data_IF_782971259570
#
_entry.id   IF_782971259570
#
_cell.length_a   1.000
_cell.length_b   1.000
_cell.length_c   1.000
_cell.angle_alpha   90.00
_cell.angle_beta   90.00
_cell.angle_gamma   90.00
#
_symmetry.space_group_name_H-M   'P 1'
#
loop_
_entity.id
_entity.type
_entity.pdbx_description
1 polymer ?
#
# COMPACT_ATOMS: atom_id res chain seq x y z
N UNK A 1 -2.22 -16.80 12.58
CA UNK A 1 -3.14 -18.19 12.51
C UNK A 1 -2.75 -18.50 10.82
N UNK A 2 -2.02 -19.47 10.30
CA UNK A 2 -1.87 -19.78 8.81
C UNK A 2 -2.91 -20.33 8.14
N UNK A 3 -3.00 -19.26 6.79
CA UNK A 3 -3.88 -19.70 6.00
C UNK A 3 -3.87 -20.04 5.10
N UNK A 4 -4.22 -20.82 3.98
CA UNK A 4 -4.25 -21.50 3.06
C UNK A 4 -4.94 -20.57 1.57
N UNK A 5 -4.48 -19.73 1.18
CA UNK A 5 -5.42 -19.29 0.13
C UNK A 5 -4.97 -19.63 -1.39
N UNK A 6 -6.02 -19.73 -1.96
CA UNK A 6 -5.67 -19.95 -3.67
C UNK A 6 -4.96 -18.31 -4.45
N UNK A 7 -3.81 -17.92 -4.97
CA UNK A 7 -3.55 -17.24 -5.31
C UNK A 7 -3.14 -17.10 -7.02
N UNK A 8 -3.91 -16.82 -7.34
CA UNK A 8 -4.07 -16.91 -9.41
C UNK A 8 -2.01 -16.09 -9.29
N UNK A 9 -1.55 -17.00 -10.18
CA UNK A 9 -0.70 -16.91 -11.12
C UNK A 9 0.43 -15.83 -10.88
N UNK A 10 -0.67 -14.82 -11.09
CA UNK A 10 -0.15 -13.31 -11.37
C UNK A 10 -0.04 -12.22 -10.37
N UNK A 11 -0.70 -12.55 -9.47
CA UNK A 11 -0.48 -12.12 -7.96
C UNK A 11 0.57 -13.36 -7.28
N UNK A 12 0.76 -14.30 -7.31
CA UNK A 12 1.84 -15.20 -7.00
C UNK A 12 2.89 -14.78 -7.20
N UNK A 13 3.42 -14.42 -8.54
CA UNK A 13 4.44 -13.53 -9.15
C UNK A 13 4.84 -12.20 -8.71
N UNK A 14 4.10 -11.44 -8.65
CA UNK A 14 3.95 -10.13 -8.11
C UNK A 14 4.31 -10.17 -6.59
N UNK A 15 3.51 -10.99 -5.88
CA UNK A 15 3.80 -10.82 -4.31
C UNK A 15 5.15 -11.27 -4.01
N UNK A 16 6.08 -12.41 -4.97
CA UNK A 16 6.92 -13.18 -4.90
C UNK A 16 8.19 -12.22 -5.65
N UNK A 17 7.85 -11.20 -5.91
CA UNK A 17 8.93 -9.83 -6.75
C UNK A 17 8.79 -8.95 -5.59
N UNK A 18 7.59 -8.84 -4.94
CA UNK A 18 7.75 -7.82 -3.59
C UNK A 18 8.55 -8.18 -2.23
N UNK A 19 8.18 -9.35 -2.09
CA UNK A 19 8.67 -10.15 -1.23
C UNK A 19 10.50 -10.11 -1.34
N UNK A 20 10.93 -10.51 -2.09
CA UNK A 20 12.02 -10.32 -2.47
C UNK A 20 12.87 -8.82 -2.75
N UNK A 21 12.25 -7.90 -3.04
CA UNK A 21 12.80 -6.65 -3.20
C UNK A 21 12.73 -6.47 -1.44
N UNK A 22 11.45 -6.63 -0.50
CA UNK A 22 11.39 -5.89 0.67
C UNK A 22 12.51 -7.43 1.82
N UNK A 23 12.75 -7.57 1.20
CA UNK A 23 13.53 -8.94 1.56
C UNK A 23 12.94 -9.43 2.95
N UNK A 24 11.64 -10.05 2.72
CA UNK A 24 10.76 -10.45 3.68
C UNK A 24 10.65 -11.89 3.32
N UNK A 25 9.73 -12.81 3.76
CA UNK A 25 9.09 -13.55 3.66
C UNK A 25 7.76 -13.66 2.76
N UNK A 26 7.41 -14.55 1.66
CA UNK A 26 6.21 -14.39 1.14
C UNK A 26 4.65 -13.75 2.22
N UNK A 27 4.85 -14.58 2.90
CA UNK A 27 3.57 -14.49 4.04
C UNK A 27 3.59 -13.62 4.48
N UNK A 28 4.38 -13.08 4.95
CA UNK A 28 4.69 -11.57 5.89
C UNK A 28 4.12 -9.92 4.36
N UNK A 29 4.80 -10.26 3.71
CA UNK A 29 4.42 -9.58 2.21
C UNK A 29 3.23 -9.82 2.33
N UNK A 30 2.13 -10.65 1.96
CA UNK A 30 0.82 -10.64 1.75
C UNK A 30 -0.04 -10.18 2.57
N UNK A 31 0.38 -10.93 3.89
CA UNK A 31 0.02 -10.39 5.05
C UNK A 31 -0.16 -8.67 5.73
N UNK A 32 1.10 -7.67 4.78
CA UNK A 32 1.21 -6.68 4.88
C UNK A 32 0.56 -6.22 3.88
N UNK A 33 0.27 -6.39 2.96
CA UNK A 33 -0.43 -5.99 1.78
C UNK A 33 -2.06 -5.62 2.24
N UNK A 34 -2.52 -7.15 2.96
CA UNK A 34 -3.65 -7.37 3.16
C UNK A 34 -3.89 -6.08 4.03
N UNK A 35 -3.30 -6.07 5.17
CA UNK A 35 -3.65 -4.85 6.23
C UNK A 35 -3.71 -3.72 6.18
N UNK A 36 -2.72 -3.13 4.66
CA UNK A 36 -2.48 -1.94 4.05
C UNK A 36 -3.89 -1.35 3.12
N UNK A 37 -4.09 -2.83 2.00
CA UNK A 37 -5.56 -2.67 1.85
C UNK A 37 -6.97 -2.29 2.61
N UNK A 38 -6.98 -3.34 3.62
CA UNK A 38 -7.95 -2.95 4.76
C UNK A 38 -8.00 -1.82 5.54
N UNK A 39 -6.86 -1.35 5.72
CA UNK A 39 -6.78 0.26 6.59
C UNK A 39 -7.13 0.97 5.75
N UNK A 40 -7.41 1.33 4.36
CA UNK A 40 -7.91 1.98 3.42
C UNK A 40 -7.23 3.08 3.02
N UNK A 41 -6.12 2.23 2.74
CA UNK A 41 -4.59 2.82 2.07
C UNK A 41 -4.70 2.82 0.79
N UNK A 42 -5.60 2.89 0.13
CA UNK A 42 -5.97 2.82 -1.26
C UNK A 42 -5.19 4.09 -1.85
N UNK A 43 -3.81 4.13 -2.57
CA UNK A 43 -2.91 4.91 -2.95
C UNK A 43 -3.82 5.79 -3.75
N UNK A 44 -3.71 7.23 -3.52
CA UNK A 44 -3.96 8.22 -3.89
C UNK A 44 -5.15 7.88 -5.67
N UNK A 45 -6.56 8.00 -5.27
CA UNK A 45 -7.38 8.09 -6.87
C UNK A 45 -7.01 8.65 -7.53
N UNK A 46 -6.29 8.03 -8.76
CA UNK A 46 -6.18 8.94 -10.04
C UNK A 46 -7.35 9.31 -10.14
N UNK A 47 -8.17 10.68 -10.39
CA UNK A 47 -9.10 10.77 -10.72
C UNK A 47 -9.25 11.73 -12.02
N UNK A 48 -9.81 11.84 -12.92
CA UNK A 48 -9.42 12.86 -14.18
C UNK A 48 -10.83 13.97 -14.25
N UNK A 49 -9.84 14.78 -14.14
CA UNK A 49 -10.61 16.13 -13.71
C UNK A 49 -11.87 16.49 -14.89
N UNK A 50 -12.97 16.61 -14.59
CA UNK A 50 -13.77 16.67 -15.39
C UNK A 50 -13.66 17.59 -16.37
N UNK A 51 -12.84 18.99 -15.93
CA UNK A 51 -12.85 20.82 -16.65
C UNK A 51 -11.66 20.83 -17.10
N UNK A 52 -10.13 20.36 -16.77
CA UNK A 52 -9.27 20.42 -17.23
C UNK A 52 -8.73 19.09 -18.59
N UNK A 53 -9.72 17.93 -17.88
CA UNK A 53 -9.18 16.28 -18.91
C UNK A 53 -8.00 16.45 -18.37
N UNK A 54 -7.40 16.76 -17.24
CA UNK A 54 -5.74 16.43 -16.64
C UNK A 54 -6.52 15.12 -15.85
N UNK A 55 -5.21 14.27 -15.40
CA UNK A 55 -5.20 13.30 -14.57
C UNK A 55 -5.13 13.89 -12.73
N UNK A 56 -5.95 13.70 -12.14
CA UNK A 56 -5.78 14.54 -10.66
C UNK A 56 -5.37 13.59 -10.19
N UNK A 57 -4.23 13.46 -9.12
CA UNK A 57 -4.12 12.68 -7.77
C UNK A 57 -3.82 13.01 -6.92
N UNK A 58 -4.54 12.41 -5.59
CA UNK A 58 -5.10 12.82 -4.57
C UNK A 58 -3.87 12.22 -3.59
N UNK A 59 -2.34 13.27 -3.91
CA UNK A 59 -1.47 12.23 -2.58
C UNK A 59 -1.72 13.00 -1.21
N UNK A 60 -2.16 11.65 -0.44
CA UNK A 60 -2.37 12.33 1.07
C UNK A 60 -1.71 12.92 1.55
N UNK A 61 -2.11 13.11 2.65
CA UNK A 61 -1.93 14.50 3.98
C UNK A 61 -0.31 14.40 3.70
N UNK A 62 0.34 15.43 3.66
CA UNK A 62 1.75 15.89 3.18
C UNK A 62 2.50 15.97 4.80
N UNK A 63 3.10 14.74 5.57
CA UNK A 63 3.91 14.41 6.88
C UNK A 63 4.46 15.83 6.96
N UNK A 64 4.35 16.68 7.96
CA UNK A 64 5.28 17.39 8.60
C UNK A 64 6.53 17.46 9.30
N UNK A 65 7.57 18.07 10.10
CA UNK A 65 8.41 17.86 10.92
C UNK A 65 7.74 17.73 11.98
N UNK A 66 6.51 18.92 12.20
CA UNK A 66 5.77 18.75 13.02
C UNK A 66 4.78 17.59 13.47
N UNK A 67 4.24 16.49 12.89
CA UNK A 67 3.63 15.52 12.86
C UNK A 67 4.59 14.07 13.31
N UNK A 68 6.20 13.91 12.90
CA UNK A 68 7.26 13.65 13.10
C UNK A 68 7.66 13.67 14.99
N UNK A 69 7.31 14.80 15.22
CA UNK A 69 8.03 15.08 16.71
C UNK A 69 7.04 14.69 17.18
N UNK A 70 5.55 15.03 17.48
CA UNK A 70 4.22 14.38 17.60
C UNK A 70 4.40 12.88 18.20
N UNK A 71 5.06 12.10 17.46
CA UNK A 71 4.93 10.36 16.92
C UNK A 71 6.09 10.10 17.58
N UNK A 72 6.96 10.56 18.05
CA UNK A 72 8.24 10.47 18.99
C UNK A 72 7.84 10.75 20.68
N UNK A 73 7.12 11.48 20.67
CA UNK A 73 6.48 11.73 22.13
C UNK A 73 5.67 10.94 22.76
N UNK A 74 5.36 9.74 21.74
CA UNK A 74 3.79 8.87 22.03
C UNK A 74 4.53 7.24 22.12
#
# INVERSE_FOLDING_TARGET
MRTTIDLPDDLHRAAAQIARDRHQTLSRTVASLLRSALAGESGSRIEVDEESGLPTVHVGEPITAEDVAAADDA
#
